data_IF_852391980300
#
_entry.id   IF_852391980300
#
_cell.length_a   1.000
_cell.length_b   1.000
_cell.length_c   1.000
_cell.angle_alpha   90.00
_cell.angle_beta   90.00
_cell.angle_gamma   90.00
#
_symmetry.space_group_name_H-M   'P 1'
#
loop_
_entity.id
_entity.type
_entity.pdbx_description
1 polymer ?
2 polymer ?
3 polymer ?
#
loop_
_entity_poly.entity_id
_entity_poly.type
_entity_poly.pdbx_seq_one_letter_code
_entity_poly.pdbx_strand_id
2 'polydeoxyribonucleotide' '(DC)(DC)(DC)(DC)(DC)(DC)(DT)(DG)(DT)(DC)(DG)(DC)(DC)(DG)(DC)(DC)(DG)(DA)(DC)(DG)(DT)(DC)(DT)(DG)(DT)(DG)(DA)(DT)(DA)(DT)(DG)(DG)(DC)(DG)(DT)(DT)(DG)(DT)(DT)(DG)' ?
3 'polydeoxyribonucleotide' '(DC)(DA)(DA)(DC)(DA)(DA)(DC)(DG)(DC)(DC)(DA)(DT)(DA)(DT)(DC)(DA)(DC)(DA)(DG)(DA)(DC)(DG)(DT)(DC)(DG)(DG)(DC)(DG)(DG)(DC)(DG)(DA)(DC)(DA)(DG)(DG)(DG)(DG)(DG)(DG)' ?
#
# COMPACT_ATOMS: atom_id res chain seq x y z
N UNK A 23 9.87 5.15 -18.86
CA UNK A 23 8.61 4.39 -18.71
C UNK A 23 7.46 5.31 -19.11
N UNK A 24 6.26 5.05 -18.60
CA UNK A 24 5.08 5.83 -18.94
C UNK A 24 4.63 6.61 -17.71
N UNK A 25 4.45 7.91 -17.88
CA UNK A 25 4.06 8.76 -16.76
C UNK A 25 2.59 8.58 -16.43
N UNK A 26 2.27 8.65 -15.14
CA UNK A 26 0.88 8.62 -14.71
C UNK A 26 0.22 9.98 -14.97
N UNK A 27 0.95 11.07 -14.78
CA UNK A 27 0.44 12.41 -15.03
C UNK A 27 1.64 13.35 -15.12
N UNK A 28 1.36 14.62 -15.38
CA UNK A 28 2.43 15.62 -15.52
C UNK A 28 1.88 16.95 -15.01
N UNK A 29 2.20 17.28 -13.75
CA UNK A 29 1.80 18.54 -13.16
C UNK A 29 3.00 19.39 -12.83
N UNK A 30 2.91 20.17 -11.75
CA UNK A 30 4.02 21.03 -11.34
C UNK A 30 3.84 21.41 -9.88
N UNK A 31 4.92 21.29 -9.10
CA UNK A 31 4.86 21.72 -7.70
C UNK A 31 4.53 23.20 -7.68
N UNK A 32 3.88 23.64 -6.59
CA UNK A 32 3.49 25.04 -6.48
C UNK A 32 3.21 25.37 -5.02
N UNK A 33 4.02 26.26 -4.45
CA UNK A 33 3.74 26.86 -3.15
C UNK A 33 4.00 28.35 -3.28
N UNK A 34 2.94 29.13 -3.37
CA UNK A 34 3.12 30.56 -3.59
C UNK A 34 3.82 30.82 -4.91
N UNK A 35 4.82 31.71 -4.86
CA UNK A 35 5.50 32.12 -6.08
C UNK A 35 6.25 30.95 -6.71
N UNK A 36 6.89 30.11 -5.90
CA UNK A 36 7.72 29.05 -6.43
C UNK A 36 6.91 28.15 -7.37
N UNK A 37 7.61 27.55 -8.33
CA UNK A 37 7.02 26.61 -9.27
C UNK A 37 8.13 25.75 -9.83
N UNK A 38 7.76 24.55 -10.29
CA UNK A 38 8.70 23.65 -10.94
C UNK A 38 7.92 22.53 -11.61
N UNK A 39 8.08 22.31 -12.92
CA UNK A 39 7.40 21.18 -13.56
C UNK A 39 7.97 19.85 -13.08
N UNK A 40 7.08 18.90 -12.80
CA UNK A 40 7.46 17.56 -12.38
C UNK A 40 6.68 16.56 -13.22
N UNK A 41 7.22 15.35 -13.33
CA UNK A 41 6.67 14.29 -14.17
C UNK A 41 6.70 12.99 -13.37
N UNK A 42 5.59 12.68 -12.71
CA UNK A 42 5.54 11.53 -11.82
C UNK A 42 5.61 10.24 -12.63
N UNK A 43 6.16 9.19 -11.99
CA UNK A 43 6.21 7.86 -12.57
C UNK A 43 5.88 6.84 -11.49
N UNK A 44 5.54 5.62 -11.91
CA UNK A 44 5.25 4.55 -10.97
C UNK A 44 6.55 3.89 -10.53
N UNK A 45 6.75 3.78 -9.22
CA UNK A 45 7.98 3.25 -8.66
C UNK A 45 7.84 1.84 -8.11
N UNK A 46 6.65 1.24 -8.18
CA UNK A 46 6.43 -0.13 -7.69
C UNK A 46 5.58 -0.86 -8.74
N UNK A 47 6.25 -1.52 -9.68
CA UNK A 47 5.59 -2.31 -10.71
C UNK A 47 5.62 -3.78 -10.29
N UNK A 48 4.43 -4.35 -10.11
CA UNK A 48 4.30 -5.74 -9.66
C UNK A 48 4.30 -6.65 -10.87
N UNK A 49 5.33 -7.49 -10.99
CA UNK A 49 5.39 -8.47 -12.08
C UNK A 49 4.76 -9.79 -11.65
N UNK A 50 3.53 -9.68 -11.12
CA UNK A 50 2.64 -10.82 -10.92
C UNK A 50 1.73 -10.94 -12.13
N UNK A 51 1.41 -12.19 -12.51
CA UNK A 51 0.86 -12.48 -13.84
C UNK A 51 -0.66 -12.36 -13.83
N UNK A 52 -1.19 -11.52 -14.71
CA UNK A 52 -2.63 -11.33 -14.83
C UNK A 52 -3.18 -12.33 -15.84
N UNK A 53 -4.25 -13.02 -15.46
CA UNK A 53 -4.89 -14.01 -16.31
C UNK A 53 -6.21 -13.46 -16.83
N UNK A 54 -6.84 -14.20 -17.74
CA UNK A 54 -8.11 -13.83 -18.33
C UNK A 54 -9.10 -14.97 -18.15
N UNK A 55 -10.37 -14.62 -18.00
CA UNK A 55 -11.43 -15.59 -17.74
C UNK A 55 -11.87 -16.21 -19.07
N UNK A 56 -11.62 -17.50 -19.23
CA UNK A 56 -12.03 -18.26 -20.41
C UNK A 56 -12.73 -19.52 -19.94
N UNK A 57 -13.56 -20.08 -20.82
CA UNK A 57 -14.30 -21.30 -20.53
C UNK A 57 -13.95 -22.38 -21.55
N UNK A 58 -13.75 -23.60 -21.05
CA UNK A 58 -13.21 -24.66 -21.89
C UNK A 58 -14.17 -25.03 -23.02
N UNK A 59 -15.47 -25.00 -22.77
CA UNK A 59 -16.44 -25.50 -23.74
C UNK A 59 -16.21 -24.88 -25.12
N UNK A 60 -15.94 -23.58 -25.17
CA UNK A 60 -15.65 -22.89 -26.42
C UNK A 60 -14.31 -22.17 -26.41
N UNK A 61 -13.64 -22.05 -25.26
CA UNK A 61 -12.36 -21.38 -25.17
C UNK A 61 -12.44 -19.93 -25.64
N UNK A 62 -13.55 -19.27 -25.34
CA UNK A 62 -13.75 -17.87 -25.68
C UNK A 62 -13.61 -16.98 -24.45
N UNK A 63 -12.96 -15.84 -24.63
CA UNK A 63 -12.76 -14.91 -23.53
C UNK A 63 -14.12 -14.44 -23.00
N UNK A 64 -14.25 -14.41 -21.68
CA UNK A 64 -15.56 -14.13 -21.10
C UNK A 64 -15.97 -12.69 -21.40
N UNK A 65 -17.27 -12.45 -21.34
CA UNK A 65 -17.84 -11.11 -21.48
C UNK A 65 -18.85 -10.90 -20.36
N UNK A 66 -18.93 -9.66 -19.88
CA UNK A 66 -19.79 -9.30 -18.76
C UNK A 66 -20.91 -8.39 -19.22
N UNK A 67 -22.12 -8.67 -18.75
CA UNK A 67 -23.30 -7.88 -19.06
C UNK A 67 -23.92 -7.38 -17.77
N UNK A 68 -24.21 -6.08 -17.73
CA UNK A 68 -24.91 -5.48 -16.60
C UNK A 68 -26.40 -5.76 -16.74
N UNK A 69 -26.95 -6.54 -15.81
CA UNK A 69 -28.32 -7.05 -15.92
C UNK A 69 -29.13 -6.56 -14.74
N UNK A 70 -30.39 -6.20 -15.02
CA UNK A 70 -31.26 -5.48 -14.10
C UNK A 70 -32.10 -6.43 -13.27
N UNK A 71 -32.09 -6.22 -11.95
CA UNK A 71 -32.93 -7.02 -11.06
C UNK A 71 -34.40 -6.82 -11.36
N UNK A 72 -34.90 -5.60 -11.17
CA UNK A 72 -36.33 -5.35 -11.25
C UNK A 72 -36.84 -5.56 -12.68
N UNK A 73 -36.17 -4.96 -13.66
CA UNK A 73 -36.64 -5.01 -15.03
C UNK A 73 -36.07 -6.17 -15.84
N UNK A 74 -35.11 -6.92 -15.30
CA UNK A 74 -34.66 -8.14 -15.94
C UNK A 74 -34.17 -7.97 -17.35
N UNK A 75 -33.37 -6.93 -17.60
CA UNK A 75 -32.83 -6.70 -18.94
C UNK A 75 -31.48 -6.01 -18.82
N UNK A 76 -30.65 -6.17 -19.86
CA UNK A 76 -29.34 -5.54 -19.86
C UNK A 76 -29.51 -4.03 -19.88
N UNK A 77 -28.72 -3.34 -19.06
CA UNK A 77 -28.81 -1.89 -18.90
C UNK A 77 -27.40 -1.31 -19.05
N UNK A 78 -27.22 -0.43 -20.04
CA UNK A 78 -25.88 0.03 -20.45
C UNK A 78 -25.14 0.71 -19.28
N UNK A 79 -23.83 0.95 -19.50
CA UNK A 79 -23.07 1.81 -18.58
C UNK A 79 -23.66 3.22 -18.52
N UNK A 80 -23.99 3.78 -19.68
CA UNK A 80 -24.57 5.12 -19.71
C UNK A 80 -25.93 5.13 -19.03
N UNK A 81 -26.74 4.10 -19.26
CA UNK A 81 -28.06 4.01 -18.67
C UNK A 81 -28.04 3.51 -17.23
N UNK A 82 -26.86 3.27 -16.68
CA UNK A 82 -26.70 2.79 -15.31
C UNK A 82 -26.59 3.97 -14.36
N UNK A 83 -27.31 3.91 -13.24
CA UNK A 83 -27.35 4.98 -12.25
C UNK A 83 -26.59 4.58 -11.01
N UNK A 84 -25.78 5.49 -10.51
CA UNK A 84 -25.07 5.29 -9.25
C UNK A 84 -25.97 5.61 -8.06
N UNK A 85 -25.74 4.91 -6.95
CA UNK A 85 -26.52 5.12 -5.74
C UNK A 85 -25.71 4.66 -4.54
N UNK A 86 -26.32 4.74 -3.36
CA UNK A 86 -25.66 4.39 -2.11
C UNK A 86 -26.65 3.69 -1.20
N UNK A 87 -26.13 2.83 -0.32
CA UNK A 87 -26.92 2.11 0.66
C UNK A 87 -26.44 2.49 2.06
N UNK A 88 -27.35 2.99 2.88
CA UNK A 88 -27.01 3.40 4.24
C UNK A 88 -27.27 2.25 5.20
N UNK A 89 -27.24 2.54 6.51
CA UNK A 89 -27.51 1.51 7.49
C UNK A 89 -28.87 0.87 7.31
N UNK A 90 -29.89 1.68 7.04
CA UNK A 90 -31.22 1.17 6.76
C UNK A 90 -31.33 0.50 5.39
N UNK A 91 -30.32 0.67 4.53
CA UNK A 91 -30.34 0.07 3.22
C UNK A 91 -31.12 0.84 2.18
N UNK A 92 -31.73 1.97 2.54
CA UNK A 92 -32.49 2.74 1.58
C UNK A 92 -31.60 3.23 0.44
N UNK A 93 -32.05 3.02 -0.79
CA UNK A 93 -31.30 3.48 -1.95
C UNK A 93 -31.31 5.01 -1.99
N UNK A 94 -30.18 5.58 -2.43
CA UNK A 94 -30.02 7.02 -2.55
C UNK A 94 -29.52 7.31 -3.95
N UNK A 95 -30.35 7.97 -4.76
CA UNK A 95 -29.98 8.33 -6.13
C UNK A 95 -29.14 9.59 -6.09
N UNK A 96 -27.86 9.48 -6.42
CA UNK A 96 -26.94 10.60 -6.38
C UNK A 96 -26.85 11.21 -7.77
N UNK A 97 -26.38 12.45 -7.82
CA UNK A 97 -26.21 13.19 -9.06
C UNK A 97 -24.78 13.69 -9.18
N UNK A 98 -24.31 13.79 -10.43
CA UNK A 98 -22.91 14.12 -10.66
C UNK A 98 -22.62 15.59 -10.35
N UNK A 99 -23.57 16.49 -10.66
CA UNK A 99 -23.31 17.91 -10.48
C UNK A 99 -23.08 18.26 -9.02
N UNK A 100 -23.85 17.64 -8.12
CA UNK A 100 -23.74 17.97 -6.70
C UNK A 100 -22.41 17.50 -6.13
N UNK A 101 -22.00 16.27 -6.46
CA UNK A 101 -20.78 15.71 -5.88
C UNK A 101 -19.57 16.54 -6.28
N UNK A 102 -19.58 17.08 -7.50
CA UNK A 102 -18.45 17.83 -8.04
C UNK A 102 -18.27 19.21 -7.42
N UNK A 103 -18.96 19.53 -6.32
CA UNK A 103 -18.81 20.86 -5.72
C UNK A 103 -17.38 21.13 -5.29
N UNK A 104 -16.62 20.09 -4.97
CA UNK A 104 -15.23 20.27 -4.54
C UNK A 104 -14.39 20.72 -5.73
N UNK A 105 -13.69 21.87 -5.64
CA UNK A 105 -12.91 22.33 -6.80
C UNK A 105 -11.44 21.94 -6.75
N UNK A 106 -10.96 21.43 -5.61
CA UNK A 106 -9.53 21.19 -5.45
C UNK A 106 -9.04 20.11 -6.41
N UNK A 107 -9.81 19.03 -6.59
CA UNK A 107 -9.35 17.93 -7.43
C UNK A 107 -9.06 18.39 -8.85
N UNK A 108 -9.79 19.41 -9.33
CA UNK A 108 -9.51 19.95 -10.65
C UNK A 108 -8.08 20.45 -10.75
N UNK A 109 -7.49 20.86 -9.63
CA UNK A 109 -6.11 21.34 -9.64
C UNK A 109 -5.18 20.25 -10.16
N UNK A 110 -4.21 20.65 -10.97
CA UNK A 110 -3.19 19.75 -11.51
C UNK A 110 -1.82 20.11 -10.95
N UNK A 111 -1.78 20.47 -9.67
CA UNK A 111 -0.56 20.89 -9.01
C UNK A 111 -0.35 20.08 -7.74
N UNK A 112 0.92 19.80 -7.44
CA UNK A 112 1.28 19.18 -6.16
C UNK A 112 1.47 20.33 -5.18
N UNK A 113 0.34 20.85 -4.68
CA UNK A 113 0.35 22.06 -3.88
C UNK A 113 0.99 21.83 -2.53
N UNK A 114 2.30 22.08 -2.43
CA UNK A 114 3.00 21.91 -1.16
C UNK A 114 2.27 22.70 -0.08
N UNK A 115 2.25 22.15 1.13
CA UNK A 115 1.57 22.75 2.27
C UNK A 115 2.54 23.23 3.34
N UNK A 116 3.43 22.37 3.80
CA UNK A 116 4.39 22.73 4.85
C UNK A 116 5.65 21.89 4.69
N UNK A 117 6.71 22.33 5.35
CA UNK A 117 7.98 21.62 5.36
C UNK A 117 8.26 21.13 6.77
N UNK A 118 8.57 19.84 6.90
CA UNK A 118 8.75 19.22 8.21
C UNK A 118 9.97 18.32 8.16
N UNK A 119 10.56 18.02 9.33
CA UNK A 119 11.69 17.09 9.35
C UNK A 119 11.29 15.71 8.85
N UNK A 120 12.23 15.05 8.16
CA UNK A 120 11.92 13.78 7.51
C UNK A 120 11.64 12.68 8.53
N UNK A 121 12.30 12.73 9.69
CA UNK A 121 12.16 11.69 10.70
C UNK A 121 10.84 11.74 11.43
N UNK A 122 9.91 12.61 11.04
CA UNK A 122 8.63 12.76 11.73
C UNK A 122 7.47 12.14 10.95
N UNK A 123 7.71 11.01 10.28
CA UNK A 123 6.65 10.26 9.61
C UNK A 123 6.92 8.78 9.87
N UNK A 124 6.18 8.19 10.81
CA UNK A 124 6.40 6.79 11.14
C UNK A 124 6.02 5.90 9.96
N UNK A 125 6.66 4.75 9.79
CA UNK A 125 6.40 3.91 8.61
C UNK A 125 4.98 3.37 8.53
N UNK A 126 4.14 3.70 9.50
CA UNK A 126 2.72 3.32 9.40
C UNK A 126 2.07 3.93 8.18
N UNK A 127 2.39 5.19 7.88
CA UNK A 127 1.56 5.98 6.98
C UNK A 127 1.92 5.78 5.51
N UNK A 128 3.19 5.56 5.20
CA UNK A 128 3.60 5.43 3.81
C UNK A 128 2.75 4.39 3.09
N UNK A 129 2.18 4.80 1.96
CA UNK A 129 1.29 3.95 1.17
C UNK A 129 1.88 3.56 -0.17
N UNK A 130 2.28 4.55 -0.98
CA UNK A 130 2.88 4.28 -2.28
C UNK A 130 4.02 5.26 -2.52
N UNK A 131 4.98 4.83 -3.34
CA UNK A 131 6.14 5.64 -3.70
C UNK A 131 6.07 5.97 -5.17
N UNK A 132 6.39 7.23 -5.51
CA UNK A 132 6.35 7.71 -6.88
C UNK A 132 7.60 8.52 -7.16
N UNK A 133 8.23 8.25 -8.30
CA UNK A 133 9.36 9.05 -8.74
C UNK A 133 8.90 10.39 -9.29
N UNK A 134 9.85 11.31 -9.45
CA UNK A 134 9.59 12.61 -10.05
C UNK A 134 10.61 12.90 -11.13
N UNK A 135 10.17 13.63 -12.15
CA UNK A 135 11.04 14.02 -13.25
C UNK A 135 10.78 15.48 -13.62
N UNK A 136 11.82 16.32 -13.69
CA UNK A 136 11.61 17.68 -14.19
C UNK A 136 11.22 17.67 -15.65
N UNK A 137 10.21 18.47 -15.98
CA UNK A 137 9.60 18.42 -17.31
C UNK A 137 10.32 19.31 -18.31
N UNK A 138 10.43 20.61 -18.00
CA UNK A 138 11.01 21.56 -18.93
C UNK A 138 12.43 21.16 -19.31
N UNK A 139 12.94 21.80 -20.36
CA UNK A 139 14.30 21.51 -20.81
C UNK A 139 15.32 21.85 -19.73
N UNK A 140 15.00 22.80 -18.86
CA UNK A 140 15.88 23.21 -17.78
C UNK A 140 15.35 22.66 -16.46
N UNK A 141 16.22 22.01 -15.70
CA UNK A 141 15.87 21.45 -14.40
C UNK A 141 16.49 22.22 -13.25
N UNK A 142 16.82 23.50 -13.44
CA UNK A 142 17.54 24.24 -12.42
C UNK A 142 16.75 24.32 -11.13
N UNK A 143 15.46 24.67 -11.21
CA UNK A 143 14.66 24.79 -9.99
C UNK A 143 14.51 23.45 -9.30
N UNK A 144 14.29 22.38 -10.07
CA UNK A 144 14.16 21.05 -9.49
C UNK A 144 15.43 20.66 -8.75
N UNK A 145 16.59 20.86 -9.37
CA UNK A 145 17.85 20.49 -8.75
C UNK A 145 18.09 21.33 -7.49
N UNK A 146 17.79 22.62 -7.56
CA UNK A 146 17.98 23.48 -6.40
C UNK A 146 17.08 23.06 -5.25
N UNK A 147 15.82 22.72 -5.55
CA UNK A 147 14.91 22.24 -4.50
C UNK A 147 15.42 20.94 -3.89
N UNK A 148 15.88 20.01 -4.73
CA UNK A 148 16.42 18.76 -4.21
C UNK A 148 17.62 19.01 -3.30
N UNK A 149 18.52 19.91 -3.71
CA UNK A 149 19.69 20.21 -2.91
C UNK A 149 19.31 20.83 -1.57
N UNK A 150 18.39 21.79 -1.56
CA UNK A 150 18.01 22.41 -0.29
C UNK A 150 17.32 21.40 0.62
N UNK A 151 16.47 20.53 0.05
CA UNK A 151 15.83 19.51 0.86
C UNK A 151 16.86 18.55 1.45
N UNK A 152 17.85 18.15 0.66
CA UNK A 152 18.88 17.25 1.17
C UNK A 152 19.69 17.91 2.27
N UNK A 153 20.02 19.19 2.11
CA UNK A 153 20.84 19.88 3.11
C UNK A 153 20.06 20.10 4.40
N UNK A 154 18.95 20.82 4.32
CA UNK A 154 18.17 21.14 5.52
C UNK A 154 17.58 19.89 6.16
N UNK A 155 17.49 18.79 5.42
CA UNK A 155 16.94 17.54 5.94
C UNK A 155 15.52 17.74 6.47
N UNK A 156 14.63 18.14 5.56
CA UNK A 156 13.24 18.38 5.90
C UNK A 156 12.33 17.80 4.83
N UNK A 157 11.34 17.01 5.24
CA UNK A 157 10.29 16.58 4.35
C UNK A 157 9.37 17.75 4.01
N UNK A 158 8.72 17.66 2.86
CA UNK A 158 7.75 18.66 2.42
C UNK A 158 6.43 17.96 2.18
N UNK A 159 5.44 18.26 3.02
CA UNK A 159 4.13 17.62 2.94
C UNK A 159 3.28 18.34 1.91
N UNK A 160 2.70 17.57 0.99
CA UNK A 160 1.96 18.11 -0.14
C UNK A 160 0.57 17.48 -0.19
N UNK A 161 -0.35 18.19 -0.80
CA UNK A 161 -1.71 17.69 -1.03
C UNK A 161 -1.83 17.09 -2.42
N UNK A 162 -1.04 16.04 -2.65
CA UNK A 162 -1.02 15.33 -3.91
C UNK A 162 -2.44 15.03 -4.38
N UNK A 163 -2.70 15.33 -5.66
CA UNK A 163 -3.99 15.05 -6.28
C UNK A 163 -3.75 14.32 -7.60
N UNK A 164 -4.64 13.39 -7.92
CA UNK A 164 -4.50 12.59 -9.13
C UNK A 164 -5.78 11.83 -9.37
N UNK A 165 -6.24 11.81 -10.62
CA UNK A 165 -7.43 11.07 -11.02
C UNK A 165 -8.62 11.47 -10.15
N UNK A 166 -8.80 12.78 -9.99
CA UNK A 166 -9.92 13.36 -9.25
C UNK A 166 -10.14 12.68 -7.91
N UNK A 167 -9.05 12.26 -7.27
CA UNK A 167 -9.08 11.70 -5.92
C UNK A 167 -7.88 12.25 -5.16
N UNK A 168 -8.08 13.38 -4.48
CA UNK A 168 -7.00 14.00 -3.71
C UNK A 168 -6.57 13.07 -2.58
N UNK A 169 -5.26 12.95 -2.41
CA UNK A 169 -4.69 12.08 -1.38
C UNK A 169 -3.43 12.71 -0.83
N UNK A 170 -3.36 12.82 0.49
CA UNK A 170 -2.20 13.44 1.14
C UNK A 170 -0.94 12.64 0.80
N UNK A 171 0.19 13.33 0.77
CA UNK A 171 1.47 12.72 0.43
C UNK A 171 2.57 13.48 1.17
N UNK A 172 3.82 13.20 0.80
CA UNK A 172 4.96 13.87 1.41
C UNK A 172 6.14 13.79 0.46
N UNK A 173 6.88 14.89 0.35
CA UNK A 173 8.02 14.99 -0.56
C UNK A 173 9.31 14.75 0.23
N UNK A 174 10.15 13.84 -0.26
CA UNK A 174 11.43 13.58 0.35
C UNK A 174 12.43 13.22 -0.73
N UNK A 175 13.72 13.38 -0.41
CA UNK A 175 14.80 13.24 -1.37
C UNK A 175 15.71 12.11 -0.93
N UNK A 176 16.14 11.30 -1.91
CA UNK A 176 17.04 10.18 -1.64
C UNK A 176 17.82 9.88 -2.90
N UNK A 177 19.14 9.84 -2.79
CA UNK A 177 20.00 9.63 -3.94
C UNK A 177 19.95 8.19 -4.42
N UNK A 178 20.08 8.02 -5.75
CA UNK A 178 20.17 6.69 -6.37
C UNK A 178 21.37 6.67 -7.31
N UNK A 179 22.55 6.42 -6.76
CA UNK A 179 23.72 6.15 -7.58
C UNK A 179 24.24 7.36 -8.33
N UNK A 180 23.46 7.82 -9.31
CA UNK A 180 23.87 8.90 -10.20
C UNK A 180 23.09 10.19 -10.03
N UNK A 181 21.90 10.13 -9.41
CA UNK A 181 21.02 11.28 -9.32
C UNK A 181 20.58 11.47 -7.89
N UNK A 182 20.17 12.70 -7.56
CA UNK A 182 19.57 13.03 -6.27
C UNK A 182 18.07 13.19 -6.39
N UNK A 183 17.43 12.38 -7.22
CA UNK A 183 16.00 12.46 -7.48
C UNK A 183 15.24 12.48 -6.16
N UNK A 184 14.15 13.26 -6.11
CA UNK A 184 13.30 13.33 -4.95
C UNK A 184 11.96 12.66 -5.28
N UNK A 185 11.36 12.04 -4.27
CA UNK A 185 10.19 11.21 -4.46
C UNK A 185 9.07 11.68 -3.55
N UNK A 186 7.84 11.39 -3.96
CA UNK A 186 6.64 11.72 -3.20
C UNK A 186 6.02 10.42 -2.71
N UNK A 187 5.80 10.33 -1.39
CA UNK A 187 5.20 9.16 -0.77
C UNK A 187 3.79 9.52 -0.32
N UNK A 188 2.79 8.89 -0.92
CA UNK A 188 1.42 9.06 -0.47
C UNK A 188 1.31 8.68 1.00
N UNK A 189 0.27 9.19 1.65
CA UNK A 189 0.11 9.01 3.08
C UNK A 189 -1.34 8.65 3.39
N UNK A 190 -1.53 7.99 4.53
CA UNK A 190 -2.85 7.64 5.01
C UNK A 190 -3.37 8.75 5.91
N UNK A 191 -4.63 9.09 5.76
CA UNK A 191 -5.25 10.09 6.62
C UNK A 191 -5.14 9.62 8.07
N UNK A 192 -4.57 10.42 8.97
CA UNK A 192 -4.31 9.91 10.33
C UNK A 192 -5.52 9.25 10.99
N UNK A 193 -6.73 9.67 10.64
CA UNK A 193 -7.91 9.01 11.19
C UNK A 193 -8.07 7.59 10.67
N UNK A 194 -7.37 7.23 9.59
CA UNK A 194 -7.47 5.87 9.06
C UNK A 194 -6.68 4.88 9.89
N UNK A 195 -5.54 5.31 10.44
CA UNK A 195 -4.70 4.39 11.20
C UNK A 195 -5.43 4.01 12.48
N UNK A 196 -5.74 2.72 12.61
CA UNK A 196 -6.45 2.23 13.78
C UNK A 196 -5.54 2.26 14.99
N UNK A 197 -6.08 1.82 16.13
CA UNK A 197 -5.34 1.74 17.37
C UNK A 197 -5.48 0.35 17.97
N UNK A 198 -4.46 -0.12 18.71
CA UNK A 198 -4.53 -1.48 19.27
C UNK A 198 -5.41 -1.55 20.53
N UNK A 199 -6.71 -1.66 20.30
CA UNK A 199 -7.68 -1.84 21.38
C UNK A 199 -7.64 -3.31 21.78
N UNK A 200 -6.84 -3.63 22.80
CA UNK A 200 -6.58 -5.02 23.17
C UNK A 200 -6.26 -5.06 24.66
N UNK A 201 -7.23 -5.42 25.51
CA UNK A 201 -6.98 -5.42 26.96
C UNK A 201 -6.29 -6.68 27.46
N UNK A 202 -5.69 -7.45 26.54
CA UNK A 202 -5.05 -8.70 26.91
C UNK A 202 -3.56 -8.55 27.22
N UNK A 203 -2.95 -7.43 26.84
CA UNK A 203 -1.52 -7.22 27.05
C UNK A 203 -1.23 -6.28 28.20
N UNK A 204 -2.15 -5.38 28.54
CA UNK A 204 -1.92 -4.47 29.64
C UNK A 204 -1.64 -5.20 30.95
N UNK A 205 -2.13 -6.44 31.08
CA UNK A 205 -1.81 -7.25 32.25
C UNK A 205 -0.31 -7.47 32.33
N UNK A 206 0.21 -7.45 33.56
CA UNK A 206 1.64 -7.63 33.82
C UNK A 206 1.89 -9.07 34.25
N UNK A 207 2.83 -9.73 33.59
CA UNK A 207 3.17 -11.12 33.85
C UNK A 207 4.52 -11.17 34.56
N UNK A 208 4.59 -11.93 35.65
CA UNK A 208 5.85 -12.10 36.36
C UNK A 208 6.87 -12.78 35.45
N UNK A 209 8.10 -12.26 35.45
CA UNK A 209 9.17 -12.78 34.61
C UNK A 209 10.45 -12.84 35.43
N UNK A 210 11.38 -13.69 34.97
CA UNK A 210 12.65 -13.90 35.66
C UNK A 210 13.82 -13.47 34.79
N UNK A 211 14.91 -12.96 35.40
CA UNK A 211 16.05 -12.53 34.59
C UNK A 211 16.68 -13.65 33.77
N UNK A 212 16.69 -14.88 34.29
CA UNK A 212 17.25 -15.99 33.53
C UNK A 212 16.46 -16.22 32.24
N UNK A 213 15.14 -16.03 32.30
CA UNK A 213 14.33 -16.13 31.09
C UNK A 213 14.78 -15.09 30.06
N UNK A 214 15.02 -13.85 30.50
CA UNK A 214 15.49 -12.82 29.58
C UNK A 214 16.86 -13.19 29.00
N UNK A 215 17.75 -13.74 29.83
CA UNK A 215 19.08 -14.10 29.35
C UNK A 215 18.99 -15.17 28.26
N UNK A 216 18.21 -16.22 28.53
CA UNK A 216 18.09 -17.30 27.54
C UNK A 216 17.37 -16.81 26.28
N UNK A 217 16.38 -15.94 26.44
CA UNK A 217 15.67 -15.39 25.28
C UNK A 217 16.62 -14.57 24.42
N UNK A 218 17.43 -13.72 25.04
CA UNK A 218 18.42 -12.97 24.29
C UNK A 218 19.42 -13.87 23.59
N UNK A 219 19.86 -14.93 24.28
CA UNK A 219 20.78 -15.88 23.67
C UNK A 219 20.16 -16.49 22.41
N UNK A 220 18.93 -16.98 22.51
CA UNK A 220 18.31 -17.64 21.35
C UNK A 220 18.08 -16.62 20.23
N UNK A 221 17.65 -15.41 20.57
CA UNK A 221 17.34 -14.42 19.55
C UNK A 221 18.60 -14.00 18.80
N UNK A 222 19.67 -13.67 19.54
CA UNK A 222 20.88 -13.21 18.89
C UNK A 222 21.67 -14.35 18.24
N UNK A 223 21.40 -15.60 18.62
CA UNK A 223 22.06 -16.71 17.95
C UNK A 223 21.69 -16.76 16.47
N UNK A 224 20.45 -16.40 16.15
CA UNK A 224 19.96 -16.39 14.78
C UNK A 224 20.11 -15.03 14.10
N UNK A 225 20.70 -14.05 14.79
CA UNK A 225 20.80 -12.71 14.22
C UNK A 225 21.69 -12.70 13.00
N UNK A 226 21.44 -11.76 12.10
CA UNK A 226 22.19 -11.62 10.86
C UNK A 226 21.97 -10.21 10.34
N UNK A 227 22.39 -9.96 9.10
CA UNK A 227 22.25 -8.66 8.45
C UNK A 227 21.42 -8.82 7.18
N UNK A 228 20.68 -7.76 6.84
CA UNK A 228 19.81 -7.79 5.68
C UNK A 228 20.63 -7.97 4.41
N UNK A 229 20.28 -9.00 3.63
CA UNK A 229 20.88 -9.26 2.32
C UNK A 229 19.75 -9.48 1.33
N UNK A 230 19.11 -8.41 0.86
CA UNK A 230 17.90 -8.58 0.03
C UNK A 230 18.15 -9.30 -1.28
N UNK A 231 19.41 -9.41 -1.73
CA UNK A 231 19.68 -9.98 -3.04
C UNK A 231 19.18 -11.43 -3.15
N UNK A 232 19.10 -12.15 -2.03
CA UNK A 232 18.74 -13.56 -2.04
C UNK A 232 17.28 -13.81 -1.70
N UNK A 233 16.44 -12.78 -1.68
CA UNK A 233 15.02 -12.92 -1.39
C UNK A 233 14.23 -12.86 -2.68
N UNK A 234 13.49 -13.94 -2.98
CA UNK A 234 12.64 -14.00 -4.15
C UNK A 234 11.38 -14.78 -3.81
N UNK A 235 10.35 -14.60 -4.63
CA UNK A 235 9.09 -15.30 -4.47
C UNK A 235 9.16 -16.63 -5.18
N UNK A 236 9.23 -17.72 -4.40
CA UNK A 236 9.34 -19.05 -5.00
C UNK A 236 8.11 -19.38 -5.84
N UNK A 237 6.92 -19.01 -5.36
CA UNK A 237 5.70 -19.33 -6.09
C UNK A 237 5.69 -18.66 -7.46
N UNK A 238 6.11 -17.40 -7.52
CA UNK A 238 6.10 -16.68 -8.79
C UNK A 238 7.05 -17.31 -9.79
N UNK A 239 8.26 -17.64 -9.35
CA UNK A 239 9.22 -18.29 -10.25
C UNK A 239 8.72 -19.66 -10.69
N UNK A 240 8.12 -20.41 -9.77
CA UNK A 240 7.57 -21.71 -10.12
C UNK A 240 6.48 -21.57 -11.19
N UNK A 241 5.58 -20.61 -11.02
CA UNK A 241 4.52 -20.41 -12.00
C UNK A 241 5.11 -19.97 -13.34
N UNK A 242 6.14 -19.10 -13.30
CA UNK A 242 6.78 -18.67 -14.54
C UNK A 242 7.40 -19.85 -15.28
N UNK A 243 8.09 -20.74 -14.57
CA UNK A 243 8.68 -21.90 -15.22
C UNK A 243 7.59 -22.82 -15.76
N UNK A 244 6.51 -22.99 -15.00
CA UNK A 244 5.43 -23.87 -15.43
C UNK A 244 4.79 -23.34 -16.72
N UNK A 245 4.55 -22.03 -16.80
CA UNK A 245 3.98 -21.46 -18.02
C UNK A 245 4.99 -21.53 -19.17
N UNK A 246 6.27 -21.35 -18.88
CA UNK A 246 7.29 -21.48 -19.92
C UNK A 246 7.28 -22.87 -20.51
N UNK A 247 7.17 -23.90 -19.66
CA UNK A 247 7.08 -25.27 -20.17
C UNK A 247 5.81 -25.46 -21.00
N UNK A 248 4.70 -24.92 -20.54
CA UNK A 248 3.44 -25.01 -21.27
C UNK A 248 3.45 -24.08 -22.48
N UNK B 23 -13.00 -4.54 13.03
CA UNK B 23 -11.96 -5.01 13.99
C UNK B 23 -12.06 -6.52 14.18
N UNK B 24 -12.43 -7.23 13.11
CA UNK B 24 -12.56 -8.67 13.13
C UNK B 24 -11.32 -9.30 12.53
N UNK B 25 -10.77 -10.29 13.21
CA UNK B 25 -9.46 -10.82 12.86
C UNK B 25 -9.46 -11.42 11.45
N UNK B 26 -8.25 -11.70 10.97
CA UNK B 26 -8.04 -12.31 9.66
C UNK B 26 -7.08 -13.48 9.72
N UNK B 27 -6.61 -13.88 10.91
CA UNK B 27 -5.55 -14.85 11.00
C UNK B 27 -5.53 -15.46 12.40
N UNK B 28 -4.94 -16.64 12.48
CA UNK B 28 -4.59 -17.23 13.78
C UNK B 28 -3.50 -18.26 13.50
N UNK B 29 -2.25 -17.85 13.64
CA UNK B 29 -1.10 -18.70 13.43
C UNK B 29 -0.18 -18.64 14.64
N UNK B 30 1.12 -18.63 14.36
CA UNK B 30 2.09 -18.52 15.44
C UNK B 30 3.49 -18.27 14.92
N UNK B 31 4.17 -17.24 15.45
CA UNK B 31 5.56 -17.04 15.13
C UNK B 31 6.34 -18.28 15.56
N UNK B 32 7.12 -18.85 14.65
CA UNK B 32 7.79 -20.11 14.91
C UNK B 32 9.17 -20.07 14.27
N UNK B 33 10.18 -19.75 15.08
CA UNK B 33 11.59 -19.85 14.68
C UNK B 33 12.21 -20.90 15.58
N UNK B 34 12.11 -22.16 15.16
CA UNK B 34 12.56 -23.26 15.96
C UNK B 34 11.43 -23.93 16.70
N UNK B 35 11.31 -23.66 17.99
CA UNK B 35 10.30 -24.29 18.83
C UNK B 35 9.68 -23.25 19.78
N UNK B 36 9.28 -22.11 19.22
CA UNK B 36 8.75 -21.01 20.01
C UNK B 36 7.22 -20.97 19.92
N UNK B 37 6.70 -20.77 18.72
CA UNK B 37 5.27 -20.92 18.44
C UNK B 37 4.41 -20.13 19.43
N UNK B 38 4.58 -18.81 19.39
CA UNK B 38 3.73 -17.89 20.16
C UNK B 38 2.50 -17.58 19.31
N UNK B 39 1.29 -17.87 19.79
CA UNK B 39 0.09 -17.54 19.00
C UNK B 39 -0.03 -16.04 18.75
N UNK B 40 -0.51 -15.70 17.57
CA UNK B 40 -0.71 -14.30 17.17
C UNK B 40 -1.98 -14.21 16.34
N UNK B 41 -2.76 -13.16 16.58
CA UNK B 41 -3.97 -12.87 15.82
C UNK B 41 -3.71 -11.62 14.98
N UNK B 42 -3.57 -11.80 13.67
CA UNK B 42 -3.29 -10.68 12.79
C UNK B 42 -4.53 -9.83 12.62
N UNK B 43 -4.35 -8.51 12.59
CA UNK B 43 -5.45 -7.57 12.45
C UNK B 43 -5.10 -6.52 11.40
N UNK B 44 -6.13 -6.04 10.71
CA UNK B 44 -5.92 -4.99 9.71
C UNK B 44 -5.63 -3.67 10.42
N UNK B 45 -4.49 -3.07 10.10
CA UNK B 45 -4.04 -1.85 10.76
C UNK B 45 -4.42 -0.58 10.01
N UNK B 46 -5.11 -0.70 8.87
CA UNK B 46 -5.49 0.46 8.06
C UNK B 46 -6.92 0.26 7.58
N UNK B 47 -7.86 0.93 8.23
CA UNK B 47 -9.27 0.91 7.84
C UNK B 47 -9.58 2.15 7.02
N UNK B 48 -10.12 1.93 5.83
CA UNK B 48 -10.46 3.03 4.92
C UNK B 48 -11.86 3.52 5.24
N UNK B 49 -11.96 4.74 5.76
CA UNK B 49 -13.26 5.36 5.98
C UNK B 49 -13.91 5.81 4.68
N UNK B 50 -13.20 5.73 3.56
CA UNK B 50 -13.76 6.10 2.28
C UNK B 50 -15.02 5.30 2.01
N UNK B 51 -16.04 5.97 1.49
CA UNK B 51 -17.34 5.37 1.27
C UNK B 51 -17.33 4.68 -0.09
N UNK B 52 -17.80 3.44 -0.12
CA UNK B 52 -17.94 2.67 -1.35
C UNK B 52 -19.41 2.65 -1.75
N UNK B 53 -19.69 3.05 -2.98
CA UNK B 53 -21.06 3.23 -3.44
C UNK B 53 -21.62 1.92 -3.98
N UNK B 54 -22.78 1.99 -4.63
CA UNK B 54 -23.41 0.83 -5.23
C UNK B 54 -24.15 1.27 -6.49
N UNK B 55 -24.03 0.49 -7.55
CA UNK B 55 -24.72 0.76 -8.79
C UNK B 55 -26.18 0.30 -8.71
N UNK B 56 -27.02 0.87 -9.57
CA UNK B 56 -28.42 0.48 -9.64
C UNK B 56 -29.04 1.04 -10.91
N UNK B 57 -30.05 0.36 -11.45
CA UNK B 57 -30.83 0.87 -12.57
C UNK B 57 -31.95 1.73 -12.01
N UNK B 58 -31.65 3.02 -11.82
CA UNK B 58 -32.57 3.90 -11.12
C UNK B 58 -33.86 4.12 -11.91
N UNK B 59 -33.79 4.08 -13.24
CA UNK B 59 -34.98 4.37 -14.04
C UNK B 59 -36.15 3.47 -13.66
N UNK B 60 -35.90 2.16 -13.62
CA UNK B 60 -36.90 1.19 -13.20
C UNK B 60 -36.72 0.73 -11.76
N UNK B 61 -35.73 1.28 -11.04
CA UNK B 61 -35.44 0.88 -9.67
C UNK B 61 -35.13 -0.62 -9.60
N UNK B 62 -34.06 -1.00 -10.28
CA UNK B 62 -33.61 -2.38 -10.29
C UNK B 62 -32.14 -2.52 -9.97
N UNK B 63 -31.82 -3.30 -8.95
CA UNK B 63 -30.43 -3.50 -8.57
C UNK B 63 -29.68 -4.24 -9.67
N UNK B 64 -28.37 -4.01 -9.73
CA UNK B 64 -27.54 -4.50 -10.84
C UNK B 64 -26.77 -5.73 -10.39
N UNK B 65 -26.65 -6.69 -11.30
CA UNK B 65 -25.82 -7.87 -11.09
C UNK B 65 -25.08 -8.18 -12.38
N UNK B 66 -23.95 -8.87 -12.24
CA UNK B 66 -23.07 -9.19 -13.35
C UNK B 66 -23.24 -10.66 -13.72
N UNK B 67 -23.45 -10.93 -15.01
CA UNK B 67 -23.58 -12.29 -15.51
C UNK B 67 -22.47 -12.57 -16.52
N UNK B 68 -21.75 -13.67 -16.31
CA UNK B 68 -20.66 -14.06 -17.20
C UNK B 68 -21.27 -14.70 -18.45
N UNK B 69 -21.04 -14.08 -19.61
CA UNK B 69 -21.60 -14.53 -20.87
C UNK B 69 -20.47 -14.74 -21.87
N UNK B 70 -20.54 -15.84 -22.61
CA UNK B 70 -19.60 -16.10 -23.69
C UNK B 70 -19.62 -14.95 -24.70
N UNK B 71 -18.42 -14.59 -25.18
CA UNK B 71 -18.33 -13.56 -26.20
C UNK B 71 -18.50 -14.16 -27.59
N UNK B 72 -18.04 -15.38 -27.80
CA UNK B 72 -18.15 -16.06 -29.09
C UNK B 72 -19.40 -16.93 -29.15
N UNK B 73 -19.50 -17.92 -28.25
CA UNK B 73 -20.67 -18.79 -28.24
C UNK B 73 -21.92 -18.09 -27.71
N UNK B 74 -21.76 -16.97 -27.01
CA UNK B 74 -22.88 -16.13 -26.64
C UNK B 74 -23.96 -16.78 -25.79
N UNK B 75 -23.56 -17.49 -24.73
CA UNK B 75 -24.51 -18.03 -23.77
C UNK B 75 -24.01 -17.76 -22.36
N UNK B 76 -24.94 -17.46 -21.45
CA UNK B 76 -24.57 -17.23 -20.07
C UNK B 76 -24.04 -18.52 -19.46
N UNK B 77 -23.06 -18.38 -18.56
CA UNK B 77 -22.37 -19.53 -17.96
C UNK B 77 -22.21 -19.29 -16.47
N UNK B 78 -21.92 -20.36 -15.75
CA UNK B 78 -21.69 -20.31 -14.31
C UNK B 78 -20.21 -20.16 -14.01
N UNK B 79 -19.89 -19.88 -12.74
CA UNK B 79 -18.51 -19.62 -12.37
C UNK B 79 -17.63 -20.85 -12.58
N UNK B 80 -18.17 -22.04 -12.31
CA UNK B 80 -17.35 -23.24 -12.38
C UNK B 80 -16.76 -23.46 -13.77
N UNK B 81 -17.56 -23.26 -14.81
CA UNK B 81 -17.14 -23.64 -16.16
C UNK B 81 -15.92 -22.86 -16.61
N UNK B 82 -15.90 -21.55 -16.37
CA UNK B 82 -14.78 -20.74 -16.86
C UNK B 82 -13.47 -21.24 -16.28
N UNK B 83 -12.49 -21.43 -17.16
CA UNK B 83 -11.16 -21.88 -16.78
C UNK B 83 -10.21 -20.69 -16.76
N UNK B 84 -9.48 -20.54 -15.65
CA UNK B 84 -8.49 -19.48 -15.51
C UNK B 84 -7.46 -19.61 -16.62
N UNK B 85 -7.44 -18.64 -17.54
CA UNK B 85 -6.64 -18.72 -18.75
C UNK B 85 -5.67 -17.55 -18.82
N UNK B 86 -4.49 -17.82 -19.38
CA UNK B 86 -3.43 -16.84 -19.51
C UNK B 86 -3.18 -16.53 -20.99
N UNK B 87 -2.99 -15.26 -21.30
CA UNK B 87 -2.67 -14.82 -22.65
C UNK B 87 -1.23 -14.30 -22.68
N UNK B 88 -0.42 -14.88 -23.56
CA UNK B 88 0.95 -14.45 -23.76
C UNK B 88 1.01 -13.49 -24.95
N UNK B 89 2.23 -13.17 -25.39
CA UNK B 89 2.38 -12.30 -26.54
C UNK B 89 1.74 -12.83 -27.79
N UNK B 90 1.53 -14.14 -27.87
CA UNK B 90 0.88 -14.77 -29.00
C UNK B 90 -0.63 -14.92 -28.83
N UNK B 91 -1.18 -14.42 -27.73
CA UNK B 91 -2.61 -14.57 -27.48
C UNK B 91 -3.05 -16.00 -27.27
N UNK B 92 -2.30 -16.76 -26.49
CA UNK B 92 -2.60 -18.16 -26.23
C UNK B 92 -3.58 -18.28 -25.06
N UNK B 93 -3.84 -19.51 -24.62
CA UNK B 93 -4.75 -19.74 -23.51
C UNK B 93 -4.42 -21.10 -22.89
N UNK B 94 -3.93 -21.09 -21.66
CA UNK B 94 -3.58 -22.31 -20.92
C UNK B 94 -4.45 -22.36 -19.67
N UNK B 95 -5.07 -23.52 -19.43
CA UNK B 95 -5.89 -23.72 -18.25
C UNK B 95 -5.01 -24.13 -17.08
N UNK B 96 -5.10 -23.40 -15.98
CA UNK B 96 -4.32 -23.71 -14.79
C UNK B 96 -5.03 -24.81 -14.01
N UNK B 97 -4.33 -25.91 -13.77
CA UNK B 97 -4.92 -27.10 -13.16
C UNK B 97 -4.64 -27.12 -11.66
N UNK B 98 -4.91 -28.26 -11.03
CA UNK B 98 -4.66 -28.40 -9.60
C UNK B 98 -3.18 -28.59 -9.30
N UNK B 99 -2.45 -29.25 -10.21
CA UNK B 99 -1.02 -29.47 -9.97
C UNK B 99 -0.26 -28.17 -9.76
N UNK B 100 -0.72 -27.07 -10.33
CA UNK B 100 -0.09 -25.78 -10.08
C UNK B 100 -0.16 -25.42 -8.60
N UNK B 101 -1.32 -25.64 -7.97
CA UNK B 101 -1.43 -25.47 -6.53
C UNK B 101 -0.56 -26.49 -5.81
N UNK B 102 -0.56 -27.73 -6.29
CA UNK B 102 0.19 -28.79 -5.62
C UNK B 102 1.69 -28.52 -5.66
N UNK B 103 2.15 -27.73 -6.63
CA UNK B 103 3.59 -27.53 -6.80
C UNK B 103 4.20 -26.85 -5.58
N UNK B 104 3.56 -25.80 -5.06
CA UNK B 104 4.08 -25.08 -3.90
C UNK B 104 3.37 -25.54 -2.64
N UNK B 105 4.07 -26.11 -1.66
CA UNK B 105 3.39 -26.54 -0.43
C UNK B 105 3.41 -25.50 0.68
N UNK B 106 4.04 -24.34 0.43
CA UNK B 106 4.19 -23.34 1.47
C UNK B 106 2.87 -22.79 1.99
N UNK B 107 1.84 -22.70 1.14
CA UNK B 107 0.58 -22.15 1.60
C UNK B 107 -0.12 -23.07 2.58
N UNK B 108 0.23 -24.36 2.58
CA UNK B 108 -0.39 -25.30 3.52
C UNK B 108 -0.05 -24.97 4.96
N UNK B 109 0.96 -24.14 5.19
CA UNK B 109 1.37 -23.77 6.54
C UNK B 109 0.59 -22.55 7.01
N UNK B 110 0.17 -22.58 8.28
CA UNK B 110 -0.52 -21.47 8.92
C UNK B 110 0.39 -20.76 9.92
N UNK B 111 1.69 -20.78 9.67
CA UNK B 111 2.69 -20.24 10.58
C UNK B 111 3.43 -19.10 9.93
N UNK B 112 3.74 -18.07 10.73
CA UNK B 112 4.57 -16.95 10.26
C UNK B 112 6.02 -17.37 10.49
N UNK B 113 6.55 -18.13 9.54
CA UNK B 113 7.84 -18.77 9.72
C UNK B 113 8.98 -17.76 9.70
N UNK B 114 9.33 -17.23 10.88
CA UNK B 114 10.41 -16.27 10.98
C UNK B 114 11.65 -16.83 10.30
N UNK B 115 12.34 -15.98 9.53
CA UNK B 115 13.54 -16.36 8.81
C UNK B 115 14.81 -15.90 9.53
N UNK B 116 14.94 -14.59 9.77
CA UNK B 116 16.16 -14.05 10.35
C UNK B 116 15.80 -12.87 11.23
N UNK B 117 16.75 -12.49 12.08
CA UNK B 117 16.63 -11.33 12.95
C UNK B 117 17.71 -10.32 12.58
N UNK B 118 17.30 -9.12 12.18
CA UNK B 118 18.24 -8.12 11.70
C UNK B 118 17.89 -6.78 12.34
N UNK B 119 18.84 -5.84 12.37
CA UNK B 119 18.54 -4.51 12.89
C UNK B 119 17.44 -3.84 12.07
N UNK B 120 16.61 -3.05 12.75
CA UNK B 120 15.48 -2.41 12.09
C UNK B 120 15.92 -1.38 11.05
N UNK B 121 17.12 -0.83 11.20
CA UNK B 121 17.59 0.21 10.30
C UNK B 121 17.91 -0.32 8.90
N UNK B 122 17.93 -1.64 8.71
CA UNK B 122 18.33 -2.22 7.43
C UNK B 122 17.19 -2.26 6.41
N UNK B 123 15.97 -1.93 6.80
CA UNK B 123 14.82 -1.93 5.90
C UNK B 123 14.46 -0.48 5.60
N UNK B 124 14.45 -0.13 4.32
CA UNK B 124 14.17 1.22 3.88
C UNK B 124 12.67 1.46 3.79
N UNK B 125 12.22 2.73 3.87
CA UNK B 125 10.80 3.02 3.66
C UNK B 125 10.33 2.79 2.24
N UNK B 126 11.24 2.49 1.31
CA UNK B 126 10.82 2.18 -0.06
C UNK B 126 9.97 0.92 -0.09
N UNK B 127 10.24 -0.03 0.79
CA UNK B 127 9.70 -1.39 0.65
C UNK B 127 8.36 -1.55 1.35
N UNK B 128 8.14 -0.87 2.48
CA UNK B 128 6.95 -1.09 3.27
C UNK B 128 5.70 -0.98 2.43
N UNK B 129 4.80 -1.96 2.57
CA UNK B 129 3.60 -2.05 1.76
C UNK B 129 2.34 -2.00 2.61
N UNK B 130 2.25 -2.82 3.66
CA UNK B 130 1.09 -2.81 4.54
C UNK B 130 1.53 -3.23 5.94
N UNK B 131 0.71 -2.88 6.93
CA UNK B 131 1.00 -3.16 8.32
C UNK B 131 -0.18 -3.86 8.97
N UNK B 132 0.11 -4.81 9.86
CA UNK B 132 -0.89 -5.48 10.65
C UNK B 132 -0.40 -5.57 12.10
N UNK B 133 -1.34 -5.65 13.02
CA UNK B 133 -1.04 -5.74 14.44
C UNK B 133 -1.25 -7.18 14.91
N UNK B 134 -0.26 -7.72 15.62
CA UNK B 134 -0.32 -9.07 16.16
C UNK B 134 -0.67 -9.00 17.63
N UNK B 135 -1.75 -9.70 18.01
CA UNK B 135 -2.08 -9.90 19.41
C UNK B 135 -2.30 -11.38 19.66
N UNK B 136 -1.94 -11.89 20.83
CA UNK B 136 -1.84 -13.33 21.02
C UNK B 136 -3.13 -13.96 21.54
N UNK B 137 -3.12 -15.29 21.59
CA UNK B 137 -4.09 -16.02 22.39
C UNK B 137 -3.89 -15.67 23.86
N UNK B 138 -4.98 -15.40 24.57
CA UNK B 138 -4.88 -14.83 25.91
C UNK B 138 -4.03 -15.70 26.83
N UNK B 139 -4.01 -17.01 26.63
CA UNK B 139 -3.29 -17.89 27.53
C UNK B 139 -1.77 -17.81 27.33
N UNK B 140 -1.31 -17.58 26.09
CA UNK B 140 0.11 -17.58 25.77
C UNK B 140 0.70 -16.18 25.75
N UNK B 141 0.20 -15.28 26.60
CA UNK B 141 0.72 -13.92 26.63
C UNK B 141 2.18 -13.87 27.08
N UNK B 142 2.60 -14.84 27.89
CA UNK B 142 3.95 -14.78 28.46
C UNK B 142 5.00 -14.75 27.36
N UNK B 143 4.95 -15.70 26.43
CA UNK B 143 5.94 -15.75 25.37
C UNK B 143 5.83 -14.53 24.46
N UNK B 144 4.61 -14.08 24.20
CA UNK B 144 4.41 -12.89 23.38
C UNK B 144 5.15 -11.69 23.97
N UNK B 145 4.90 -11.40 25.24
CA UNK B 145 5.52 -10.23 25.86
C UNK B 145 7.02 -10.43 26.00
N UNK B 146 7.47 -11.65 26.30
CA UNK B 146 8.90 -11.88 26.43
C UNK B 146 9.62 -11.63 25.11
N UNK B 147 9.08 -12.14 24.01
CA UNK B 147 9.70 -11.92 22.72
C UNK B 147 9.68 -10.45 22.33
N UNK B 148 8.55 -9.77 22.57
CA UNK B 148 8.48 -8.35 22.25
C UNK B 148 9.50 -7.55 23.05
N UNK B 149 9.61 -7.86 24.35
CA UNK B 149 10.58 -7.17 25.20
C UNK B 149 12.00 -7.42 24.72
N UNK B 150 12.32 -8.67 24.38
CA UNK B 150 13.67 -8.98 23.90
C UNK B 150 13.97 -8.22 22.62
N UNK B 151 13.02 -8.20 21.68
CA UNK B 151 13.22 -7.48 20.43
C UNK B 151 13.43 -5.99 20.68
N UNK B 152 12.61 -5.40 21.56
CA UNK B 152 12.74 -3.97 21.84
C UNK B 152 14.08 -3.66 22.49
N UNK B 153 14.46 -4.45 23.49
CA UNK B 153 15.72 -4.20 24.20
C UNK B 153 16.91 -4.32 23.26
N UNK B 154 16.94 -5.38 22.45
CA UNK B 154 18.04 -5.59 21.52
C UNK B 154 17.85 -4.86 20.21
N UNK B 155 16.70 -4.23 19.98
CA UNK B 155 16.46 -3.36 18.83
C UNK B 155 16.75 -4.11 17.52
N UNK B 156 15.90 -5.10 17.25
CA UNK B 156 16.07 -5.99 16.10
C UNK B 156 14.80 -6.05 15.27
N UNK B 157 14.97 -5.94 13.95
CA UNK B 157 13.96 -6.42 13.01
C UNK B 157 13.87 -7.94 13.09
N UNK B 158 12.71 -8.47 12.67
CA UNK B 158 12.50 -9.91 12.59
C UNK B 158 11.78 -10.17 11.28
N UNK B 159 12.56 -10.34 10.20
CA UNK B 159 11.98 -10.58 8.89
C UNK B 159 11.41 -11.98 8.85
N UNK B 160 10.21 -12.11 8.26
CA UNK B 160 9.45 -13.35 8.30
C UNK B 160 8.92 -13.67 6.92
N UNK B 161 8.15 -14.75 6.82
CA UNK B 161 7.31 -15.03 5.67
C UNK B 161 5.86 -14.82 6.08
N UNK B 162 4.95 -14.97 5.12
CA UNK B 162 3.56 -14.66 5.38
C UNK B 162 2.68 -15.30 4.31
N UNK B 163 1.65 -16.03 4.73
CA UNK B 163 0.78 -16.76 3.81
C UNK B 163 -0.67 -16.49 4.20
N UNK B 164 -1.27 -15.48 3.57
CA UNK B 164 -2.65 -15.09 3.85
C UNK B 164 -3.50 -15.38 2.62
N UNK B 165 -4.51 -16.24 2.78
CA UNK B 165 -5.41 -16.59 1.69
C UNK B 165 -4.63 -17.08 0.46
N UNK B 166 -3.63 -17.93 0.70
CA UNK B 166 -2.87 -18.56 -0.37
C UNK B 166 -2.18 -17.51 -1.26
N UNK B 167 -1.30 -16.74 -0.63
CA UNK B 167 -0.45 -15.81 -1.37
C UNK B 167 0.73 -15.47 -0.48
N UNK B 168 1.90 -16.02 -0.79
CA UNK B 168 3.07 -15.89 0.07
C UNK B 168 3.73 -14.54 -0.17
N UNK B 169 3.70 -13.68 0.85
CA UNK B 169 4.29 -12.34 0.78
C UNK B 169 5.37 -12.21 1.84
N UNK B 170 6.53 -11.70 1.45
CA UNK B 170 7.55 -11.35 2.41
C UNK B 170 7.05 -10.24 3.33
N UNK B 171 7.66 -10.11 4.49
CA UNK B 171 7.22 -9.13 5.47
C UNK B 171 8.36 -8.90 6.47
N UNK B 172 8.07 -8.11 7.50
CA UNK B 172 9.03 -7.82 8.55
C UNK B 172 8.29 -7.59 9.85
N UNK B 173 8.78 -8.20 10.93
CA UNK B 173 8.16 -8.12 12.24
C UNK B 173 9.03 -7.23 13.13
N UNK B 174 8.47 -6.09 13.54
CA UNK B 174 9.19 -5.14 14.36
C UNK B 174 8.28 -4.64 15.48
N UNK B 175 8.89 -4.32 16.62
CA UNK B 175 8.14 -3.93 17.80
C UNK B 175 7.95 -2.42 17.81
N UNK B 176 6.95 -1.97 18.58
CA UNK B 176 6.63 -0.54 18.64
C UNK B 176 5.88 -0.30 19.95
N UNK B 177 6.47 0.48 20.83
CA UNK B 177 5.83 0.80 22.10
C UNK B 177 4.68 1.78 21.88
N UNK B 178 3.59 1.58 22.63
CA UNK B 178 2.42 2.45 22.59
C UNK B 178 2.15 3.06 23.96
N UNK B 179 3.18 3.18 24.79
CA UNK B 179 3.07 3.77 26.11
C UNK B 179 2.57 2.82 27.17
N UNK B 180 1.27 2.55 27.19
CA UNK B 180 0.71 1.62 28.17
C UNK B 180 1.01 0.17 27.80
N UNK B 181 1.01 -0.13 26.51
CA UNK B 181 1.24 -1.48 26.01
C UNK B 181 2.22 -1.42 24.86
N UNK B 182 2.91 -2.53 24.62
CA UNK B 182 3.92 -2.63 23.56
C UNK B 182 3.58 -3.84 22.70
N UNK B 183 3.08 -3.58 21.49
CA UNK B 183 2.66 -4.62 20.55
C UNK B 183 3.67 -4.67 19.41
N UNK B 184 3.94 -5.88 18.93
CA UNK B 184 4.80 -6.07 17.77
C UNK B 184 3.92 -6.29 16.54
N UNK B 185 4.35 -5.71 15.42
CA UNK B 185 3.54 -5.64 14.22
C UNK B 185 4.35 -6.15 13.03
N UNK B 186 3.64 -6.52 11.97
CA UNK B 186 4.24 -7.09 10.78
C UNK B 186 4.02 -6.11 9.63
N UNK B 187 5.12 -5.63 9.06
CA UNK B 187 5.10 -4.75 7.89
C UNK B 187 5.41 -5.58 6.66
N UNK B 188 4.41 -5.78 5.80
CA UNK B 188 4.63 -6.50 4.56
C UNK B 188 5.66 -5.76 3.70
N UNK B 189 6.45 -6.51 2.96
CA UNK B 189 7.53 -5.95 2.17
C UNK B 189 7.36 -6.32 0.70
N UNK B 190 7.75 -5.40 -0.17
CA UNK B 190 7.82 -5.68 -1.59
C UNK B 190 9.12 -6.42 -1.89
N UNK B 191 9.02 -7.41 -2.77
CA UNK B 191 10.20 -8.19 -3.14
C UNK B 191 11.25 -7.24 -3.72
N UNK B 192 12.50 -7.29 -3.25
CA UNK B 192 13.48 -6.26 -3.63
C UNK B 192 13.53 -5.97 -5.13
N UNK B 193 13.18 -6.96 -5.95
CA UNK B 193 13.19 -6.74 -7.40
C UNK B 193 12.05 -5.83 -7.84
N UNK B 194 10.92 -5.86 -7.13
CA UNK B 194 9.74 -5.11 -7.58
C UNK B 194 10.00 -3.62 -7.59
N UNK B 195 10.67 -3.10 -6.56
CA UNK B 195 10.90 -1.66 -6.44
C UNK B 195 11.64 -1.17 -7.68
N UNK B 196 11.10 -0.14 -8.33
CA UNK B 196 11.69 0.35 -9.57
C UNK B 196 12.96 1.15 -9.28
N UNK B 197 13.85 1.20 -10.27
CA UNK B 197 15.08 1.95 -10.17
C UNK B 197 15.01 3.22 -11.01
N UNK B 198 15.35 4.39 -10.46
CA UNK B 198 15.24 5.62 -11.25
C UNK B 198 16.38 5.79 -12.24
N UNK B 199 16.08 5.61 -13.52
CA UNK B 199 17.04 5.84 -14.60
C UNK B 199 16.62 7.07 -15.38
N UNK B 200 17.05 8.24 -14.90
CA UNK B 200 16.62 9.52 -15.44
C UNK B 200 17.84 10.29 -15.94
N UNK B 201 18.10 10.34 -17.24
CA UNK B 201 19.33 11.00 -17.72
C UNK B 201 19.31 12.50 -17.61
N UNK B 202 18.15 13.13 -17.42
CA UNK B 202 18.11 14.59 -17.37
C UNK B 202 18.92 15.10 -16.19
N UNK B 203 18.76 14.49 -15.02
CA UNK B 203 19.49 14.95 -13.85
C UNK B 203 20.99 14.69 -13.99
N UNK B 204 21.39 13.72 -14.81
CA UNK B 204 22.80 13.41 -14.97
C UNK B 204 23.56 14.59 -15.56
N UNK B 205 22.96 15.28 -16.54
CA UNK B 205 23.60 16.42 -17.14
C UNK B 205 23.91 17.48 -16.09
N UNK B 206 25.10 18.08 -16.17
CA UNK B 206 25.57 18.97 -15.13
C UNK B 206 24.64 20.17 -14.98
N UNK B 207 24.32 20.49 -13.72
CA UNK B 207 23.55 21.68 -13.38
C UNK B 207 24.44 22.59 -12.54
N UNK B 208 24.59 23.84 -12.98
CA UNK B 208 25.43 24.81 -12.31
C UNK B 208 24.56 25.88 -11.67
N UNK B 209 24.81 26.17 -10.41
CA UNK B 209 24.07 27.17 -9.65
C UNK B 209 25.07 28.05 -8.91
N UNK B 210 24.88 29.36 -9.01
CA UNK B 210 25.77 30.28 -8.34
C UNK B 210 25.62 30.16 -6.82
N UNK B 211 26.70 30.34 -6.06
CA UNK B 211 26.61 30.10 -4.61
C UNK B 211 25.55 30.93 -3.91
N UNK B 212 25.39 32.20 -4.30
CA UNK B 212 24.41 33.04 -3.60
C UNK B 212 22.98 32.59 -3.86
N UNK B 213 22.76 31.83 -4.93
CA UNK B 213 21.40 31.39 -5.26
C UNK B 213 20.88 30.41 -4.21
N UNK B 214 21.70 29.43 -3.82
CA UNK B 214 21.23 28.39 -2.93
C UNK B 214 20.80 28.94 -1.58
N UNK B 215 21.59 29.87 -1.03
CA UNK B 215 21.28 30.40 0.30
C UNK B 215 19.91 31.08 0.34
N UNK B 216 19.45 31.60 -0.80
CA UNK B 216 18.16 32.28 -0.82
C UNK B 216 17.03 31.31 -0.50
N UNK B 217 17.09 30.09 -1.03
CA UNK B 217 16.00 29.14 -0.85
C UNK B 217 15.83 28.75 0.62
N UNK B 218 16.90 28.86 1.41
CA UNK B 218 16.81 28.45 2.81
C UNK B 218 15.73 29.22 3.56
N UNK B 219 15.72 30.55 3.40
CA UNK B 219 14.69 31.34 4.07
C UNK B 219 13.32 31.11 3.44
N UNK B 220 13.27 30.73 2.17
CA UNK B 220 11.99 30.40 1.54
C UNK B 220 11.37 29.19 2.22
N UNK B 221 12.16 28.11 2.36
CA UNK B 221 11.64 26.92 3.03
C UNK B 221 11.46 27.18 4.52
N UNK B 222 12.41 27.88 5.14
CA UNK B 222 12.30 28.15 6.56
C UNK B 222 11.06 28.98 6.89
N UNK B 223 10.62 29.83 5.95
CA UNK B 223 9.42 30.62 6.16
C UNK B 223 8.16 29.76 6.25
N UNK B 224 8.22 28.50 5.82
CA UNK B 224 7.09 27.58 5.87
C UNK B 224 7.32 26.39 6.78
N UNK B 225 8.49 26.29 7.42
CA UNK B 225 8.80 25.14 8.25
C UNK B 225 7.78 25.00 9.38
N UNK B 226 7.59 23.77 9.84
CA UNK B 226 6.62 23.46 10.88
C UNK B 226 6.95 22.08 11.43
N UNK B 227 6.07 21.57 12.29
CA UNK B 227 6.21 20.25 12.88
C UNK B 227 5.04 19.38 12.45
N UNK B 228 5.33 18.16 12.02
CA UNK B 228 4.30 17.27 11.51
C UNK B 228 3.29 16.97 12.61
N UNK B 229 2.04 17.38 12.40
CA UNK B 229 0.94 17.10 13.33
C UNK B 229 -0.16 16.36 12.59
N UNK B 230 -0.46 15.11 12.92
CA UNK B 230 -1.50 14.38 12.18
C UNK B 230 -2.87 15.02 12.26
N UNK B 231 -3.18 15.71 13.36
CA UNK B 231 -4.55 16.16 13.59
C UNK B 231 -5.02 17.13 12.51
N UNK B 232 -4.16 18.05 12.09
CA UNK B 232 -4.60 19.12 11.20
C UNK B 232 -5.12 18.56 9.88
N UNK B 233 -4.42 17.61 9.28
CA UNK B 233 -4.77 17.12 7.97
C UNK B 233 -6.01 16.22 8.03
N UNK B 234 -6.92 16.44 7.09
CA UNK B 234 -8.14 15.64 7.00
C UNK B 234 -8.68 15.74 5.60
N UNK B 235 -9.29 14.65 5.12
CA UNK B 235 -9.84 14.61 3.77
C UNK B 235 -11.09 15.47 3.73
N UNK B 236 -10.96 16.70 3.21
CA UNK B 236 -12.12 17.58 3.09
C UNK B 236 -13.16 16.98 2.16
N UNK B 237 -12.71 16.31 1.09
CA UNK B 237 -13.64 15.71 0.15
C UNK B 237 -14.55 14.71 0.85
N UNK B 238 -13.98 13.83 1.66
CA UNK B 238 -14.77 12.77 2.30
C UNK B 238 -15.73 13.34 3.33
N UNK B 239 -15.26 14.28 4.16
CA UNK B 239 -16.16 14.87 5.16
C UNK B 239 -17.29 15.64 4.50
N UNK B 240 -16.98 16.39 3.43
CA UNK B 240 -18.02 17.10 2.71
C UNK B 240 -19.02 16.13 2.10
N UNK B 241 -18.55 15.01 1.55
CA UNK B 241 -19.45 14.03 0.99
C UNK B 241 -20.34 13.42 2.08
N UNK B 242 -19.77 13.14 3.24
CA UNK B 242 -20.56 12.58 4.34
C UNK B 242 -21.64 13.56 4.78
N UNK B 243 -21.28 14.84 4.92
CA UNK B 243 -22.27 15.84 5.28
C UNK B 243 -23.35 15.96 4.21
N UNK B 244 -22.95 15.91 2.94
CA UNK B 244 -23.91 16.01 1.85
C UNK B 244 -24.90 14.86 1.90
N UNK B 245 -24.41 13.63 2.07
CA UNK B 245 -25.30 12.48 2.10
C UNK B 245 -26.21 12.56 3.33
N UNK B 246 -25.67 13.00 4.47
CA UNK B 246 -26.52 13.25 5.62
C UNK B 246 -27.64 14.22 5.26
N UNK B 247 -27.32 15.24 4.46
CA UNK B 247 -28.34 16.16 3.97
C UNK B 247 -29.37 15.44 3.12
N UNK B 248 -28.93 14.53 2.26
CA UNK B 248 -29.86 13.83 1.38
C UNK B 248 -30.91 13.07 2.18
N UNK B 249 -30.50 12.37 3.24
CA UNK B 249 -31.43 11.64 4.08
C UNK B 249 -32.25 12.61 4.93
#
# INVERSE_FOLDING_TARGET
MGHHHHHHHHHHSSGHIEGRHMMRAIWTGSIAFGLVNVPVKVYSATADHDIRFHQVHAKDNGRIRYKRVCEACGEVVDYRDLARAYESGDGQMVAITDDDIASLPEERSREIEVLEFVPAADVDPMMFDRSYFLEPDSKSSKSYVLLAKTLAETDRMAIVHFTLRNKTRLAALRVKDFGKREVMMVHTLLWPDEIRDPDFPVLDQKVEIKPAELKMAGQVVDSMADDFNPDRYHDTYQEQLQELIDTKLEGGQAFTAEDQPRLLDEPEDVSDLLAKLEASVKARSKANSNVPTPP
MGHHHHHHHHHHSSGHIEGRHMMRAIWTGSIAFGLVNVPVKVYSATADHDIRFHQVHAKDNGRIRYKRVCEACGEVVDYRDLARAYESGDGQMVAITDDDIASLPEERSREIEVLEFVPAADVDPMMFDRSYFLEPDSKSSKSYVLLAKTLAETDRMAIVHFTLRNKTRLAALRVKDFGKREVMMVHTLLWPDEIRDPDFPVLDQKVEIKPAELKMAGQVVDSMADDFNPDRYHDTYQEQLQELIDTKLEGGQAFTAEDQPRLLDEPEDVSDLLAKLEASVKARSKANSNVPTPP
#
